data_IF_128030055349
#
_entry.id   IF_128030055349
#
_cell.length_a   1.000
_cell.length_b   1.000
_cell.length_c   1.000
_cell.angle_alpha   90.00
_cell.angle_beta   90.00
_cell.angle_gamma   90.00
#
_symmetry.space_group_name_H-M   'P 1'
#
loop_
_entity.id
_entity.type
_entity.pdbx_description
1 polymer ?
#
# COMPACT_ATOMS: atom_id res chain seq x y z
N UNK A 1 -17.37 -11.53 -22.29
CA UNK A 1 -15.78 -11.48 -22.44
C UNK A 1 -15.76 -10.59 -20.44
N UNK A 2 -15.02 -11.10 -20.03
CA UNK A 2 -15.11 -11.09 -18.78
C UNK A 2 -14.57 -9.70 -17.74
N UNK A 3 -15.35 -9.70 -17.01
CA UNK A 3 -14.62 -8.09 -16.46
C UNK A 3 -14.06 -8.44 -15.05
N UNK A 4 -13.17 -7.10 -14.24
CA UNK A 4 -12.82 -7.66 -13.09
C UNK A 4 -13.78 -7.41 -12.11
N UNK A 5 -14.87 -7.35 -12.53
CA UNK A 5 -15.96 -7.30 -10.89
C UNK A 5 -15.98 -8.93 -11.14
N UNK A 6 -16.19 -9.37 -11.80
CA UNK A 6 -16.10 -10.88 -11.61
C UNK A 6 -15.42 -11.39 -10.78
N UNK A 7 -14.23 -11.18 -10.96
CA UNK A 7 -13.13 -11.55 -10.64
C UNK A 7 -12.38 -11.25 -9.48
N UNK A 8 -12.68 -10.15 -9.11
CA UNK A 8 -11.95 -9.32 -7.77
C UNK A 8 -12.09 -9.42 -6.38
N UNK A 9 -11.57 -8.97 -5.78
CA UNK A 9 -11.78 -9.37 -4.37
C UNK A 9 -12.52 -8.51 -3.47
N UNK A 10 -13.94 -8.41 -3.56
CA UNK A 10 -14.70 -7.24 -2.78
C UNK A 10 -14.69 -6.85 -1.15
N UNK A 11 -14.17 -7.72 -0.41
CA UNK A 11 -13.80 -7.71 0.87
C UNK A 11 -12.06 -7.23 1.26
N UNK A 12 -12.28 -5.72 1.04
CA UNK A 12 -10.91 -5.44 0.23
C UNK A 12 -10.15 -4.88 1.85
N UNK A 13 -9.12 -5.46 2.10
CA UNK A 13 -8.77 -5.08 3.69
C UNK A 13 -7.50 -3.49 3.27
N UNK A 14 -8.40 -1.87 3.52
CA UNK A 14 -7.97 -0.95 3.63
C UNK A 14 -6.90 -0.32 4.54
N UNK A 15 -6.51 0.74 4.69
CA UNK A 15 -5.68 1.39 5.79
C UNK A 15 -6.21 2.70 5.59
N UNK A 16 -6.92 3.03 6.87
CA UNK A 16 -6.91 5.04 6.82
C UNK A 16 -5.88 5.58 6.26
N UNK A 17 -6.15 7.11 6.01
CA UNK A 17 -5.21 7.67 5.51
C UNK A 17 -4.68 8.44 6.65
N UNK A 18 -5.32 8.58 7.94
CA UNK A 18 -5.03 9.18 9.26
C UNK A 18 -4.51 7.85 10.40
N UNK A 19 -4.67 6.90 10.05
CA UNK A 19 -3.79 5.82 10.65
C UNK A 19 -2.29 6.43 10.70
N UNK A 20 -1.44 5.59 12.08
CA UNK A 20 0.08 5.74 11.64
C UNK A 20 0.85 4.56 11.43
N UNK A 21 1.59 4.49 11.14
CA UNK A 21 2.72 3.83 10.21
C UNK A 21 2.53 2.04 10.89
N UNK A 22 3.32 2.23 12.09
CA UNK A 22 2.92 0.86 13.35
C UNK A 22 1.27 0.52 12.84
N UNK A 23 0.30 1.40 13.10
CA UNK A 23 -0.96 0.84 13.21
C UNK A 23 -1.35 0.23 11.70
N UNK A 24 -0.33 0.66 10.21
CA UNK A 24 -0.64 0.30 8.95
C UNK A 24 0.19 -0.58 9.07
N UNK A 25 1.35 -1.23 9.78
CA UNK A 25 2.01 -2.17 9.85
C UNK A 25 1.44 -3.32 10.30
N UNK A 26 0.93 -2.86 11.87
CA UNK A 26 0.27 -4.43 12.20
C UNK A 26 -0.70 -4.62 11.22
N UNK A 27 -1.52 -4.10 10.11
CA UNK A 27 -2.25 -4.55 9.24
C UNK A 27 -1.79 -5.42 8.54
N UNK A 28 -0.97 -4.95 7.78
CA UNK A 28 -0.52 -5.69 6.53
C UNK A 28 0.12 -7.28 7.29
N UNK A 29 0.85 -6.57 8.34
CA UNK A 29 1.61 -8.17 9.00
C UNK A 29 0.37 -8.70 9.51
N UNK A 30 -0.33 -8.82 9.90
CA UNK A 30 -1.91 -9.56 10.01
C UNK A 30 -2.45 -9.90 9.36
N UNK A 31 -2.59 -9.92 8.61
CA UNK A 31 -3.35 -10.03 7.23
C UNK A 31 -2.68 -10.69 5.80
N UNK A 32 -1.20 -10.78 6.63
CA UNK A 32 -0.13 -11.37 5.59
C UNK A 32 -0.21 -10.73 3.95
N UNK A 33 -0.21 -9.52 3.97
CA UNK A 33 -0.06 -8.73 2.78
C UNK A 33 0.59 -7.80 2.75
N UNK A 34 1.56 -7.33 1.53
CA UNK A 34 2.13 -6.54 1.09
C UNK A 34 2.02 -5.04 0.89
N UNK A 35 0.54 -5.18 0.77
CA UNK A 35 0.19 -3.36 0.55
C UNK A 35 -1.12 -3.78 0.20
N UNK A 36 -1.74 -2.17 0.87
CA UNK A 36 -3.38 -2.04 0.74
C UNK A 36 -3.51 -0.80 0.06
N UNK A 37 -4.93 -0.77 -0.16
CA UNK A 37 -5.31 0.62 -0.20
C UNK A 37 -5.70 1.81 0.80
N UNK A 38 -5.41 2.65 0.28
CA UNK A 38 -5.26 3.92 1.36
C UNK A 38 -7.23 4.65 1.34
N UNK A 39 -7.86 4.61 2.52
CA UNK A 39 -9.04 5.62 2.01
C UNK A 39 -9.21 6.23 2.85
N UNK A 40 -9.88 7.45 2.92
CA UNK A 40 -10.20 8.83 3.58
C UNK A 40 -11.19 8.37 4.55
N UNK A 41 -12.06 9.43 5.42
CA UNK A 41 -12.83 9.36 6.07
C UNK A 41 -14.08 9.24 5.24
N UNK A 42 -14.44 9.39 4.03
CA UNK A 42 -15.37 9.69 3.06
C UNK A 42 -15.26 8.08 1.91
N UNK A 43 -14.54 7.21 2.72
CA UNK A 43 -14.24 5.73 1.73
C UNK A 43 -13.56 6.14 0.51
N UNK A 44 -13.37 7.53 0.27
CA UNK A 44 -12.57 7.52 -1.11
C UNK A 44 -11.15 6.72 -0.99
N UNK A 45 -10.77 6.31 -2.64
CA UNK A 45 -9.42 5.80 -2.66
C UNK A 45 -8.30 7.11 -2.60
N UNK A 46 -7.22 7.02 -1.56
CA UNK A 46 -6.49 8.50 -1.76
C UNK A 46 -5.20 8.05 -1.93
N UNK A 47 -4.95 6.87 -1.56
CA UNK A 47 -3.27 6.56 -2.47
C UNK A 47 -3.18 4.96 -1.83
N UNK A 48 -1.94 4.11 -2.04
CA UNK A 48 -1.57 2.75 -1.50
C UNK A 48 -0.49 3.22 -0.71
N UNK A 49 -0.50 1.98 0.08
CA UNK A 49 0.59 1.99 1.35
C UNK A 49 0.97 0.19 1.06
N UNK A 50 2.35 0.22 0.55
CA UNK A 50 2.78 -1.17 0.44
C UNK A 50 4.22 -1.20 1.82
N UNK A 51 4.58 -2.30 1.97
CA UNK A 51 6.16 -3.02 2.80
C UNK A 51 7.17 -2.23 2.12
N UNK A 52 7.82 -1.79 1.16
CA UNK A 52 8.45 -0.87 0.32
C UNK A 52 8.38 0.33 1.25
N UNK A 53 7.16 0.89 1.20
CA UNK A 53 6.91 2.77 1.51
C UNK A 53 7.12 2.54 3.20
N UNK A 54 6.76 1.80 3.72
CA UNK A 54 7.27 1.56 5.22
C UNK A 54 8.99 1.25 5.29
N UNK A 55 9.29 0.47 4.63
CA UNK A 55 11.36 -0.47 4.93
C UNK A 55 11.72 1.15 4.39
N UNK A 56 10.70 1.62 3.03
CA UNK A 56 11.73 3.22 2.87
C UNK A 56 12.13 4.19 3.88
N UNK A 57 11.19 4.33 4.65
CA UNK A 57 11.02 5.07 6.00
C UNK A 57 11.75 4.65 7.19
N UNK A 58 11.85 2.78 7.55
CA UNK A 58 13.01 2.80 8.22
C UNK A 58 14.29 3.05 7.75
N UNK A 59 15.02 2.82 6.14
CA UNK A 59 16.28 3.04 5.82
C UNK A 59 16.33 4.91 6.01
N UNK A 60 15.40 5.96 5.98
CA UNK A 60 15.86 6.85 5.78
C UNK A 60 16.17 7.39 7.16
N UNK A 61 15.26 6.80 8.45
CA UNK A 61 15.63 6.95 10.18
C UNK A 61 16.77 5.82 10.60
N UNK A 62 17.46 5.26 9.36
CA UNK A 62 19.03 4.20 10.01
C UNK A 62 20.06 5.49 9.55
N UNK A 63 19.99 6.34 8.46
CA UNK A 63 20.90 7.78 8.31
C UNK A 63 20.98 8.10 9.20
N UNK A 64 20.47 8.54 10.44
CA UNK A 64 20.60 9.49 11.22
C UNK A 64 21.46 9.23 12.03
N UNK A 65 21.74 8.23 12.77
CA UNK A 65 22.94 7.46 13.51
C UNK A 65 23.51 7.53 12.72
N UNK A 66 24.01 7.08 11.53
CA UNK A 66 25.43 7.33 10.84
C UNK A 66 25.85 9.07 10.33
N UNK A 67 24.79 9.48 10.64
CA UNK A 67 25.73 10.96 10.59
C UNK A 67 26.01 11.70 11.69
N UNK A 68 25.35 11.21 12.79
CA UNK A 68 25.90 11.73 14.09
C UNK A 68 27.19 10.60 15.01
N UNK A 69 27.49 9.69 14.22
CA UNK A 69 28.51 9.03 14.06
C UNK A 69 29.99 9.51 13.63
N UNK A 70 29.81 9.95 12.44
CA UNK A 70 30.63 11.12 11.56
C UNK A 70 30.87 12.51 12.25
N UNK A 71 29.77 12.48 12.90
CA UNK A 71 29.64 13.91 13.38
C UNK A 71 31.11 14.12 15.06
N UNK A 72 31.11 12.88 15.28
CA UNK A 72 32.57 12.95 16.91
C UNK A 72 30.82 12.42 17.51
N UNK A 73 30.14 12.11 17.59
CA UNK A 73 29.08 11.99 18.49
C UNK A 73 28.45 10.72 18.20
N UNK A 74 28.37 9.44 18.82
CA UNK A 74 27.78 8.46 18.24
C UNK A 74 26.25 8.31 19.78
N UNK A 75 25.32 8.67 18.53
CA UNK A 75 23.97 8.44 19.46
C UNK A 75 23.46 6.88 20.52
N UNK A 76 23.17 7.27 21.44
CA UNK A 76 22.88 6.31 22.32
C UNK A 76 22.08 5.08 21.62
N UNK A 77 22.25 3.60 21.75
CA UNK A 77 21.13 2.99 21.42
C UNK A 77 19.14 3.30 21.68
N UNK A 78 19.68 3.90 23.25
CA UNK A 78 18.04 4.78 23.64
C UNK A 78 17.17 5.85 22.36
N UNK A 79 18.37 6.92 22.37
CA UNK A 79 18.16 7.38 20.51
C UNK A 79 17.52 7.20 19.76
N UNK A 80 18.40 6.12 19.59
CA UNK A 80 17.87 6.03 17.81
C UNK A 80 17.00 4.50 17.96
N UNK A 81 16.13 4.08 19.20
CA UNK A 81 15.20 3.61 19.70
C UNK A 81 13.70 4.32 19.51
N UNK A 82 14.16 5.93 19.73
CA UNK A 82 13.56 6.51 20.09
C UNK A 82 12.97 7.75 18.37
N UNK A 83 14.12 7.71 17.88
CA UNK A 83 13.68 7.96 16.35
C UNK A 83 13.01 6.87 15.45
N UNK A 84 13.22 5.83 15.74
CA UNK A 84 12.05 4.68 15.44
C UNK A 84 10.92 4.74 15.27
N UNK A 85 10.99 5.00 16.94
CA UNK A 85 9.27 4.82 17.13
C UNK A 85 8.44 6.48 17.07
N UNK A 86 9.07 7.24 16.97
CA UNK A 86 8.73 9.18 16.42
C UNK A 86 7.99 9.04 14.84
N UNK A 87 9.19 7.80 13.70
CA UNK A 87 8.90 7.32 12.37
C UNK A 87 7.33 6.44 12.28
N UNK A 88 7.43 5.76 13.12
CA UNK A 88 6.23 4.73 13.47
C UNK A 88 5.03 5.68 13.68
N UNK A 89 4.64 6.60 14.08
CA UNK A 89 3.35 7.78 14.47
C UNK A 89 2.98 8.53 13.65
N UNK A 90 4.20 8.52 12.37
CA UNK A 90 3.88 9.43 11.21
C UNK A 90 2.37 9.25 10.87
N UNK A 91 1.40 9.98 10.17
CA UNK A 91 0.20 8.96 9.58
C UNK A 91 0.81 8.51 8.09
N UNK A 92 -0.29 7.73 7.98
CA UNK A 92 0.13 7.09 6.24
C UNK A 92 0.15 8.14 5.05
N UNK A 93 -0.63 9.13 5.26
CA UNK A 93 -0.84 9.85 4.10
C UNK A 93 0.48 10.73 3.82
N UNK A 94 1.33 10.45 4.76
CA UNK A 94 2.68 11.40 4.56
C UNK A 94 4.12 10.53 3.85
N UNK A 95 3.26 9.43 3.38
CA UNK A 95 4.17 8.34 3.15
C UNK A 95 3.91 7.56 2.18
N UNK A 96 2.68 7.34 2.23
CA UNK A 96 1.62 6.35 1.27
C UNK A 96 2.10 7.10 -0.34
N UNK A 97 2.27 6.55 -1.08
CA UNK A 97 1.74 6.59 -2.93
C UNK A 97 0.67 7.43 -3.42
N UNK A 98 0.66 8.65 -3.86
CA UNK A 98 -1.00 9.07 -4.16
C UNK A 98 -1.03 8.69 -5.25
N UNK A 99 -0.27 8.56 -6.27
CA UNK A 99 -0.57 8.54 -8.00
C UNK A 99 -0.72 7.07 -8.14
N UNK A 100 -1.77 7.09 -7.33
CA UNK A 100 -3.33 5.71 -7.59
C UNK A 100 -3.48 5.39 -9.44
N UNK A 101 -3.09 4.18 -9.48
CA UNK A 101 -3.48 3.67 -10.52
C UNK A 101 -4.62 2.72 -10.19
N UNK A 102 -6.22 2.52 -10.61
CA UNK A 102 -7.65 2.09 -10.23
C UNK A 102 -8.00 1.97 -11.67
N UNK A 103 -8.83 1.17 -11.39
CA UNK A 103 -9.93 0.78 -12.60
C UNK A 103 -11.19 0.56 -11.80
N UNK A 104 -11.85 1.12 -13.25
CA UNK A 104 -13.52 0.84 -13.14
C UNK A 104 -14.00 -0.52 -13.20
N UNK A 105 -14.92 -0.78 -12.43
CA UNK A 105 -15.66 -2.20 -12.41
C UNK A 105 -15.91 -3.06 -13.70
N UNK A 106 -16.12 -2.27 -14.78
CA UNK A 106 -16.61 -2.82 -16.19
C UNK A 106 -15.18 -2.69 -16.78
N UNK A 107 -14.20 -2.67 -16.72
CA UNK A 107 -12.61 -2.69 -17.39
C UNK A 107 -12.39 -4.57 -17.27
N UNK A 108 -12.50 -4.90 -18.55
CA UNK A 108 -12.00 -6.43 -19.02
C UNK A 108 -10.51 -6.81 -18.19
N UNK A 109 -10.85 -8.31 -17.97
CA UNK A 109 -9.62 -8.89 -17.46
C UNK A 109 -8.41 -8.71 -18.15
N UNK A 110 -8.73 -8.73 -19.75
CA UNK A 110 -7.77 -8.44 -20.55
C UNK A 110 -6.60 -7.24 -20.45
N UNK A 111 -7.42 -6.13 -20.18
CA UNK A 111 -7.33 -4.33 -19.99
C UNK A 111 -6.63 -4.30 -18.63
N UNK A 112 -6.99 -5.65 -17.79
CA UNK A 112 -6.38 -5.08 -16.35
C UNK A 112 -4.66 -5.94 -16.19
N UNK A 113 -4.94 -6.66 -16.80
CA UNK A 113 -3.95 -7.64 -17.12
C UNK A 113 -2.52 -7.19 -18.02
N UNK A 114 -2.95 -6.24 -18.94
CA UNK A 114 -2.26 -5.53 -19.63
C UNK A 114 -1.30 -4.25 -18.69
N UNK A 115 -2.54 -3.41 -17.45
CA UNK A 115 -2.38 -2.46 -16.81
C UNK A 115 -1.75 -2.72 -15.60
N UNK A 116 -1.57 -4.17 -15.42
CA UNK A 116 -0.63 -4.64 -13.84
C UNK A 116 0.72 -4.72 -14.76
N UNK A 117 0.88 -5.47 -15.84
CA UNK A 117 2.40 -5.84 -16.20
C UNK A 117 3.19 -4.42 -17.09
N UNK A 118 1.89 -3.31 -17.81
CA UNK A 118 2.72 -2.22 -18.55
C UNK A 118 3.17 -1.42 -17.02
N UNK A 119 2.60 -1.15 -15.87
CA UNK A 119 2.65 -0.20 -15.00
C UNK A 119 3.59 -0.91 -13.89
N UNK A 120 3.80 -2.47 -13.75
CA UNK A 120 4.93 -3.07 -13.03
C UNK A 120 4.06 -3.00 -11.74
N UNK A 121 2.89 -3.28 -11.58
CA UNK A 121 2.42 -3.03 -10.37
C UNK A 121 1.86 -4.82 -9.99
N UNK A 122 1.30 -5.16 -8.66
CA UNK A 122 1.10 -5.87 -8.40
C UNK A 122 0.04 -5.98 -7.51
N UNK A 123 -1.47 -5.17 -7.76
CA UNK A 123 -2.26 -5.20 -7.51
C UNK A 123 -2.90 -3.84 -7.72
N UNK A 124 -4.29 -4.17 -8.49
CA UNK A 124 -5.18 -2.84 -9.24
C UNK A 124 -6.19 -2.80 -8.13
N UNK A 125 -7.16 -1.49 -7.25
CA UNK A 125 -7.91 -1.19 -7.15
C UNK A 125 -9.19 -0.85 -7.78
N UNK A 126 -9.91 -1.42 -7.46
CA UNK A 126 -10.93 -1.47 -8.41
C UNK A 126 -12.18 0.06 -7.36
N UNK A 127 -12.48 0.84 -8.66
CA UNK A 127 -13.73 2.04 -7.85
C UNK A 127 -14.70 1.74 -9.03
N UNK A 128 -15.91 2.23 -8.32
CA UNK A 128 -17.36 2.48 -8.75
C UNK A 128 -17.20 4.03 -9.55
N UNK A 129 -18.04 4.21 -10.49
CA UNK A 129 -18.59 5.58 -11.00
C UNK A 129 -18.74 6.70 -9.48
N UNK A 130 -18.52 6.60 -8.59
CA UNK A 130 -18.75 7.72 -7.13
C UNK A 130 -16.99 8.21 -7.00
N UNK A 131 -16.36 7.24 -7.52
CA UNK A 131 -14.68 7.23 -6.93
C UNK A 131 -14.41 6.26 -5.61
N UNK A 132 -15.87 5.48 -5.46
CA UNK A 132 -15.43 4.88 -3.75
C UNK A 132 -14.95 3.21 -4.29
N UNK A 133 -13.59 2.84 -3.51
CA UNK A 133 -13.31 1.36 -3.82
C UNK A 133 -13.95 0.52 -3.87
N UNK A 134 -14.70 -0.16 -4.67
CA UNK A 134 -15.36 -1.60 -4.81
C UNK A 134 -14.61 -2.79 -4.56
N UNK A 135 -13.37 -3.30 -4.63
CA UNK A 135 -12.65 -4.22 -4.93
C UNK A 135 -11.08 -3.87 -5.37
N UNK A 136 -10.36 -4.87 -5.06
CA UNK A 136 -9.26 -4.86 -5.37
C UNK A 136 -9.11 -6.26 -6.66
N UNK A 137 -8.21 -6.02 -7.00
CA UNK A 137 -7.26 -7.48 -8.49
C UNK A 137 -6.25 -7.36 -8.26
N UNK A 138 -5.74 -8.67 -8.16
CA UNK A 138 -4.56 -8.99 -7.84
C UNK A 138 -3.62 -9.95 -9.16
N UNK A 139 -2.94 -10.24 -9.37
CA UNK A 139 -1.75 -11.19 -10.32
C UNK A 139 -2.42 -12.26 -10.08
N UNK A 140 -2.35 -12.63 -8.82
CA UNK A 140 -2.97 -14.09 -8.66
C UNK A 140 -4.64 -14.15 -9.05
N UNK A 141 -5.67 -12.93 -8.79
CA UNK A 141 -6.59 -12.84 -9.38
C UNK A 141 -6.95 -13.37 -10.93
N UNK A 142 -5.97 -12.50 -11.64
CA UNK A 142 -5.83 -12.95 -12.82
C UNK A 142 -5.67 -14.42 -13.36
N UNK A 143 -4.18 -14.86 -12.77
CA UNK A 143 -4.24 -15.89 -12.83
C UNK A 143 -5.03 -17.02 -13.03
N UNK A 144 -5.72 -16.95 -11.85
CA UNK A 144 -6.66 -17.99 -11.28
C UNK A 144 -8.21 -17.84 -12.69
N UNK A 145 -8.19 -16.61 -12.98
CA UNK A 145 -9.36 -16.57 -13.47
C UNK A 145 -8.93 -17.05 -15.02
N UNK A 146 -7.64 -16.78 -15.49
CA UNK A 146 -7.07 -16.67 -17.06
C UNK A 146 -6.80 -18.71 -17.09
N UNK A 147 -6.57 -19.08 -16.08
CA UNK A 147 -6.03 -20.66 -16.38
C UNK A 147 -7.35 -21.62 -15.47
N UNK A 148 -8.12 -21.01 -15.08
CA UNK A 148 -9.49 -21.44 -14.54
C UNK A 148 -8.82 -22.58 -13.38
N UNK A 149 -8.13 -21.77 -12.40
CA UNK A 149 -7.54 -22.43 -11.09
C UNK A 149 -8.60 -22.47 -10.06
#
# INVERSE_FOLDING_TARGET
MQTIAEIMTRDVVTVSDEATLREAAAILTERQISGAPVVNSEGALVGILSESDLLNEVKKREALPRITAFGLFIAPEATVRRLYHEGADLAVRTVMTTSVISAPEEMSVQEASRLLLSKKINRLPVVNSEGALVGIVTREDILKAVFSL
#
